data_IF_227243906644
#
_entry.id   IF_227243906644
#
_cell.length_a   1.000
_cell.length_b   1.000
_cell.length_c   1.000
_cell.angle_alpha   90.00
_cell.angle_beta   90.00
_cell.angle_gamma   90.00
#
_symmetry.space_group_name_H-M   'P 1'
#
loop_
_entity.id
_entity.type
_entity.pdbx_description
1 polymer ?
#
# COMPACT_ATOMS: atom_id res chain seq x y z
N UNK A 1 -2.94 0.10 55.69
CA UNK A 1 -1.77 0.13 54.76
C UNK A 1 -2.18 -0.22 53.19
N UNK A 2 -2.71 0.41 52.15
CA UNK A 2 -2.35 0.39 51.23
C UNK A 2 -1.96 1.09 50.15
N UNK A 3 -0.47 0.79 49.72
CA UNK A 3 0.27 1.14 48.72
C UNK A 3 -0.30 0.88 47.19
N UNK A 4 -1.11 2.20 46.73
CA UNK A 4 -1.13 1.96 45.03
C UNK A 4 -0.13 2.30 44.50
N UNK A 5 0.96 0.97 43.98
CA UNK A 5 1.98 1.25 43.54
C UNK A 5 1.32 2.02 41.68
N UNK A 6 1.70 3.28 41.64
CA UNK A 6 1.56 3.96 40.64
C UNK A 6 2.53 3.15 39.35
N UNK A 7 1.63 2.48 38.82
CA UNK A 7 2.56 1.76 37.29
C UNK A 7 3.61 3.33 36.54
N UNK A 8 4.34 3.37 36.39
CA UNK A 8 5.38 4.34 35.75
C UNK A 8 4.76 4.42 34.63
N UNK A 9 4.31 5.88 34.19
CA UNK A 9 5.01 6.36 33.00
C UNK A 9 4.87 6.02 31.20
N UNK A 10 3.76 6.03 31.43
CA UNK A 10 3.15 5.69 29.90
C UNK A 10 2.81 6.77 29.61
N UNK A 11 2.93 7.66 29.37
CA UNK A 11 1.45 9.13 28.85
C UNK A 11 0.62 8.82 27.72
N UNK A 12 -0.67 9.12 28.07
CA UNK A 12 -1.73 8.63 27.09
C UNK A 12 -0.76 8.53 25.51
N UNK A 13 -0.89 9.98 25.27
CA UNK A 13 0.58 10.10 24.23
C UNK A 13 1.34 8.65 23.28
N UNK A 14 2.08 7.86 24.37
CA UNK A 14 3.09 7.09 23.83
C UNK A 14 1.95 5.54 23.55
N UNK A 15 0.62 5.14 23.82
CA UNK A 15 -0.23 4.51 23.87
C UNK A 15 -0.97 5.13 22.78
N UNK A 16 -1.09 6.12 22.26
CA UNK A 16 -1.51 6.41 20.82
C UNK A 16 -0.92 5.92 19.54
N UNK A 17 0.94 6.47 20.18
CA UNK A 17 1.68 6.59 18.88
C UNK A 17 1.77 4.95 18.72
N UNK A 18 1.65 4.01 19.52
CA UNK A 18 1.92 2.51 19.44
C UNK A 18 0.74 1.89 18.52
N UNK A 19 -0.23 2.55 18.83
CA UNK A 19 -1.90 1.89 17.90
C UNK A 19 -1.81 2.79 16.66
N UNK A 20 -1.21 3.69 16.35
CA UNK A 20 -1.10 4.50 14.71
C UNK A 20 -0.11 3.77 14.16
N UNK A 21 1.41 2.56 14.88
CA UNK A 21 1.90 2.03 13.86
C UNK A 21 1.70 0.94 13.44
N UNK A 22 1.07 0.13 14.62
CA UNK A 22 0.34 -1.42 14.62
C UNK A 22 -0.75 -1.02 12.99
N UNK A 23 -1.51 0.15 13.29
CA UNK A 23 -2.73 0.13 12.09
C UNK A 23 -2.06 0.86 10.44
N UNK A 24 -0.80 1.35 10.92
CA UNK A 24 -0.21 1.40 9.62
C UNK A 24 0.88 0.52 9.07
N UNK A 25 1.42 -0.68 9.52
CA UNK A 25 1.78 -1.90 9.49
C UNK A 25 0.98 -2.66 8.48
N UNK A 26 -0.44 -2.86 9.24
CA UNK A 26 -1.96 -3.37 9.10
C UNK A 26 -2.24 -2.60 7.71
N UNK A 27 -2.74 -1.79 7.26
CA UNK A 27 -2.53 -1.15 5.98
C UNK A 27 -1.95 -1.20 4.82
N UNK A 28 -0.56 -1.33 5.22
CA UNK A 28 0.33 -1.83 4.23
C UNK A 28 0.93 -3.04 3.87
N UNK A 29 0.47 -4.39 4.87
CA UNK A 29 0.39 -5.03 4.49
C UNK A 29 -0.94 -5.76 3.81
N UNK A 30 -2.12 -4.83 4.05
CA UNK A 30 -3.48 -5.59 3.27
C UNK A 30 -3.48 -4.66 2.04
N UNK A 31 -2.59 -3.71 1.77
CA UNK A 31 -2.30 -2.71 0.71
C UNK A 31 -1.44 -4.00 -0.63
N UNK A 32 -0.31 -4.47 0.14
CA UNK A 32 0.33 -5.50 -0.37
C UNK A 32 -0.40 -6.08 -0.95
N UNK A 33 -0.89 -7.08 -0.48
CA UNK A 33 -1.74 -8.60 -0.77
C UNK A 33 -2.61 -7.60 -1.56
N UNK A 34 -3.61 -6.61 -2.03
CA UNK A 34 -4.25 -6.11 -2.76
C UNK A 34 -3.67 -6.20 -4.22
N UNK A 35 -2.62 -5.27 -3.51
CA UNK A 35 -1.41 -5.32 -4.99
C UNK A 35 -0.47 -6.59 -5.96
N UNK A 36 -0.58 -7.38 -4.83
CA UNK A 36 -0.37 -8.53 -5.18
C UNK A 36 -1.03 -9.46 -6.12
N UNK A 37 -2.27 -9.39 -5.87
CA UNK A 37 -3.68 -10.16 -6.23
C UNK A 37 -4.00 -9.42 -8.00
N UNK A 38 -3.81 -8.25 -7.83
CA UNK A 38 -3.63 -7.60 -8.99
C UNK A 38 -3.01 -7.42 -10.21
N UNK A 39 -1.25 -7.74 -9.67
CA UNK A 39 -0.46 -7.95 -10.28
C UNK A 39 -0.57 -9.40 -10.89
N UNK A 40 -1.32 -10.58 -10.31
CA UNK A 40 -1.29 -11.90 -11.02
C UNK A 40 -2.38 -11.67 -11.74
N UNK A 41 -3.70 -10.88 -11.49
CA UNK A 41 -4.83 -11.23 -12.79
C UNK A 41 -4.02 -9.99 -13.74
N UNK A 42 -3.69 -8.82 -13.94
CA UNK A 42 -3.13 -8.06 -14.73
C UNK A 42 -2.03 -8.76 -15.93
N UNK A 43 -0.98 -9.67 -15.11
CA UNK A 43 0.01 -10.09 -15.96
C UNK A 43 -0.62 -11.63 -16.13
N UNK A 44 -1.62 -12.36 -16.18
CA UNK A 44 -1.79 -13.78 -16.59
C UNK A 44 -2.90 -13.15 -18.17
N UNK A 45 -3.75 -11.75 -18.04
CA UNK A 45 -4.63 -11.87 -19.04
C UNK A 45 -4.59 -10.09 -19.16
N UNK A 46 -4.91 -10.23 -20.67
CA UNK A 46 -5.36 -8.75 -21.18
C UNK A 46 -6.65 -8.05 -20.63
N UNK A 47 -6.70 -8.09 -18.76
CA UNK A 47 -8.00 -7.77 -18.18
C UNK A 47 -7.94 -6.24 -18.12
N UNK A 48 -7.08 -5.66 -18.10
CA UNK A 48 -6.60 -3.92 -17.66
C UNK A 48 -6.20 -3.19 -18.97
N UNK A 49 -6.43 -1.76 -19.36
CA UNK A 49 -5.55 -1.18 -20.40
C UNK A 49 -4.99 -0.46 -18.65
N UNK A 50 -4.16 0.15 -19.79
CA UNK A 50 -3.04 0.68 -18.72
C UNK A 50 -3.75 1.95 -17.64
N UNK A 51 -4.38 3.06 -17.93
CA UNK A 51 -5.44 3.77 -17.50
C UNK A 51 -6.43 2.70 -16.41
N UNK A 52 -7.21 1.87 -16.55
CA UNK A 52 -7.91 1.13 -15.81
C UNK A 52 -6.85 0.56 -14.46
N UNK A 53 -5.99 -0.03 -14.77
CA UNK A 53 -5.16 -0.60 -13.72
C UNK A 53 -4.65 0.43 -12.85
N UNK A 54 -4.07 2.04 -13.83
CA UNK A 54 -3.38 2.81 -12.70
C UNK A 54 -4.11 3.33 -11.91
N UNK A 55 -5.74 3.71 -12.20
CA UNK A 55 -6.96 4.16 -11.72
C UNK A 55 -6.87 3.30 -10.22
N UNK A 56 -7.04 1.66 -10.58
CA UNK A 56 -7.24 0.46 -9.17
C UNK A 56 -6.21 0.73 -8.36
N UNK A 57 -4.79 0.87 -8.80
CA UNK A 57 -3.95 0.86 -8.06
C UNK A 57 -3.89 2.04 -6.91
N UNK A 58 -4.34 3.25 -7.65
CA UNK A 58 -4.60 4.49 -7.26
C UNK A 58 -5.85 4.49 -6.18
N UNK A 59 -6.57 4.08 -5.80
CA UNK A 59 -7.75 3.23 -5.25
C UNK A 59 -7.59 2.54 -3.96
N UNK A 60 -6.73 1.54 -4.19
CA UNK A 60 -6.21 0.83 -3.29
C UNK A 60 -5.09 1.68 -2.31
N UNK A 61 -4.27 2.39 -3.08
CA UNK A 61 -3.21 3.41 -2.14
C UNK A 61 -4.23 4.41 -1.31
N UNK A 62 -5.11 4.75 -2.07
CA UNK A 62 -6.24 5.97 -0.95
C UNK A 62 -6.67 5.59 -0.14
N UNK A 63 -7.27 4.72 -0.36
CA UNK A 63 -8.15 3.70 0.84
C UNK A 63 -7.76 3.31 1.85
N UNK A 64 -6.33 3.13 1.75
CA UNK A 64 -5.28 2.63 2.73
C UNK A 64 -4.03 3.69 3.62
N UNK A 65 -4.63 5.09 2.71
CA UNK A 65 -3.62 6.67 3.11
C UNK A 65 -2.44 6.13 2.81
N UNK A 66 -2.20 4.91 2.29
CA UNK A 66 -0.40 4.88 2.02
C UNK A 66 0.28 5.32 0.89
N UNK A 67 -0.14 5.63 -0.48
CA UNK A 67 0.00 6.26 -0.99
C UNK A 67 1.23 7.10 -1.65
N UNK A 68 1.72 7.71 -0.41
CA UNK A 68 3.22 8.01 -0.78
C UNK A 68 4.27 7.39 0.11
N UNK A 69 3.70 5.84 0.37
CA UNK A 69 4.97 5.02 1.05
C UNK A 69 4.98 3.63 -0.08
N UNK A 70 4.46 3.97 -1.10
CA UNK A 70 4.42 3.08 -2.20
C UNK A 70 5.30 3.82 -3.72
N UNK A 71 6.38 2.70 -4.11
CA UNK A 71 6.61 3.11 -5.32
C UNK A 71 5.56 1.99 -6.80
N UNK A 72 5.42 2.86 -7.38
CA UNK A 72 4.55 2.02 -8.50
C UNK A 72 4.98 2.54 -9.66
N UNK A 73 4.95 1.12 -10.71
CA UNK A 73 4.89 0.98 -12.16
C UNK A 73 4.55 0.37 -12.67
N UNK A 74 4.12 0.96 -13.43
CA UNK A 74 2.90 -0.14 -14.52
C UNK A 74 3.92 -0.10 -15.86
N UNK A 75 3.88 -1.02 -16.88
CA UNK A 75 4.77 -1.42 -18.19
C UNK A 75 4.04 -2.40 -18.67
N UNK A 76 3.43 -2.15 -20.26
CA UNK A 76 2.95 -2.93 -21.00
C UNK A 76 3.82 -4.15 -21.68
N UNK A 77 3.42 -5.31 -21.21
CA UNK A 77 3.96 -6.84 -21.55
C UNK A 77 4.03 -6.73 -22.94
N UNK A 78 3.79 -5.73 -23.84
CA UNK A 78 3.60 -5.71 -25.21
C UNK A 78 3.47 -4.28 -26.22
N UNK A 79 4.82 -3.66 -26.69
CA UNK A 79 5.34 -2.59 -26.96
C UNK A 79 4.11 -2.10 -28.32
N UNK A 80 4.29 -0.89 -28.37
CA UNK A 80 3.14 -0.30 -29.29
C UNK A 80 1.33 -0.38 -29.13
N UNK A 81 1.18 -0.89 -27.63
CA UNK A 81 -0.45 -0.57 -27.39
C UNK A 81 -0.54 0.73 -26.90
N UNK A 82 -1.63 0.87 -27.25
CA UNK A 82 -2.04 2.45 -26.73
C UNK A 82 -2.73 2.59 -25.26
N UNK A 83 -2.95 2.88 -24.69
CA UNK A 83 -3.49 2.91 -23.34
C UNK A 83 -4.10 2.99 -22.74
N UNK A 84 -5.63 3.31 -23.46
CA UNK A 84 -6.62 2.82 -23.60
C UNK A 84 -7.52 1.00 -23.93
N UNK A 85 -5.88 0.10 -24.85
CA UNK A 85 -6.53 -1.10 -24.76
C UNK A 85 -6.13 -1.75 -23.82
N UNK A 86 -7.26 -2.97 -24.08
CA UNK A 86 -7.08 -4.06 -22.84
C UNK A 86 -5.68 -4.83 -22.74
N UNK A 87 -4.74 -4.72 -22.43
CA UNK A 87 -3.25 -5.73 -22.53
C UNK A 87 -3.06 -6.43 -21.35
N UNK A 88 -1.97 -7.40 -21.93
CA UNK A 88 -0.94 -7.68 -20.79
C UNK A 88 -0.32 -6.83 -19.88
N UNK A 89 -0.25 -6.81 -18.54
CA UNK A 89 0.51 -5.39 -17.83
C UNK A 89 1.11 -6.01 -16.90
N UNK A 90 2.74 -5.53 -16.62
CA UNK A 90 3.52 -6.20 -15.93
C UNK A 90 2.87 -5.28 -14.75
N UNK A 91 2.73 -5.28 -13.39
CA UNK A 91 2.56 -4.50 -12.14
C UNK A 91 3.77 -4.26 -11.25
N UNK A 92 4.43 -3.58 -10.67
CA UNK A 92 5.67 -3.64 -10.08
C UNK A 92 5.15 -2.49 -8.79
N UNK A 93 5.72 -3.12 -7.74
CA UNK A 93 5.45 -1.73 -6.57
C UNK A 93 6.99 -2.55 -5.79
N UNK A 94 7.00 -1.55 -4.64
CA UNK A 94 7.91 -1.43 -3.53
C UNK A 94 7.66 -0.30 -2.69
N UNK A 95 7.89 -0.57 -1.54
CA UNK A 95 7.86 0.46 -0.33
C UNK A 95 8.56 1.46 -0.32
N UNK A 96 8.54 2.64 0.13
CA UNK A 96 9.03 3.08 0.08
C UNK A 96 9.88 3.50 0.78
N UNK A 97 10.78 2.97 1.94
CA UNK A 97 11.49 2.99 3.28
C UNK A 97 12.16 4.41 3.60
N UNK A 98 12.29 5.22 2.71
CA UNK A 98 12.58 7.10 3.38
C UNK A 98 11.58 7.37 3.88
N UNK A 99 10.29 7.02 3.37
CA UNK A 99 9.09 8.04 3.74
C UNK A 99 8.47 6.83 4.86
N UNK A 100 8.64 6.07 5.17
CA UNK A 100 8.27 5.13 5.18
C UNK A 100 8.59 5.45 7.57
N UNK A 101 10.35 5.55 7.70
CA UNK A 101 11.28 6.05 8.38
C UNK A 101 10.80 7.19 8.93
N UNK A 102 10.00 8.76 7.92
CA UNK A 102 10.00 10.00 8.06
C UNK A 102 8.44 10.03 8.84
N UNK A 103 7.83 9.21 8.95
CA UNK A 103 6.44 9.04 9.60
C UNK A 103 5.94 8.44 10.92
#
# INVERSE_FOLDING_TARGET
>A
MMRIMAIAGISASEFGRERDATRRKEAMEETKEELEKLKETSSKGAYYSHVKLYKKVAEILESHHVKNLWDIRITPLKEGIPPDQKTRLDLQFSPREEEIARQ
#
